data_IF_066923828042
#
_entry.id   IF_066923828042
#
_cell.length_a   1.000
_cell.length_b   1.000
_cell.length_c   1.000
_cell.angle_alpha   90.00
_cell.angle_beta   90.00
_cell.angle_gamma   90.00
#
_symmetry.space_group_name_H-M   'P 1'
#
loop_
_entity.id
_entity.type
_entity.pdbx_description
1 polymer ?
#
# COMPACT_ATOMS: atom_id res chain seq x y z
N UNK A 1 -5.98 -23.84 12.03
CA UNK A 1 -5.61 -22.60 11.35
C UNK A 1 -4.22 -22.03 12.36
N UNK A 2 -2.98 -22.56 11.64
CA UNK A 2 -1.37 -22.08 12.05
C UNK A 2 -1.72 -20.83 12.58
N UNK A 3 -1.42 -19.89 13.95
CA UNK A 3 -1.51 -18.85 14.06
C UNK A 3 -0.73 -18.09 13.97
N UNK A 4 0.61 -18.39 13.77
CA UNK A 4 2.19 -17.42 13.02
C UNK A 4 1.53 -16.75 11.53
N UNK A 5 0.90 -17.43 10.91
CA UNK A 5 0.83 -17.53 9.64
C UNK A 5 -0.07 -16.31 9.63
N UNK A 6 -1.29 -16.58 10.48
CA UNK A 6 -2.20 -15.39 10.41
C UNK A 6 -1.75 -13.90 10.95
N UNK A 7 -0.97 -14.54 12.26
CA UNK A 7 0.06 -12.69 12.65
C UNK A 7 0.74 -12.12 11.96
N UNK A 8 1.58 -13.39 11.09
CA UNK A 8 2.54 -12.87 10.20
C UNK A 8 1.95 -11.69 9.15
N UNK A 9 0.81 -12.22 8.67
CA UNK A 9 -0.36 -11.59 7.86
C UNK A 9 -0.60 -10.37 8.21
N UNK A 10 -1.46 -10.10 9.36
CA UNK A 10 -2.35 -9.68 10.06
C UNK A 10 -1.17 -8.38 10.39
N UNK A 11 -0.10 -8.79 10.76
CA UNK A 11 1.07 -7.27 11.15
C UNK A 11 1.15 -7.01 9.65
N UNK A 12 1.68 -7.74 8.48
CA UNK A 12 1.68 -6.90 7.25
C UNK A 12 0.43 -6.04 6.63
N UNK A 13 -0.57 -6.24 7.33
CA UNK A 13 -1.62 -5.09 6.72
C UNK A 13 -1.39 -3.98 7.57
N UNK A 14 -0.89 -4.35 9.40
CA UNK A 14 -1.37 -3.09 10.26
C UNK A 14 0.18 -2.25 9.83
N UNK A 15 1.13 -2.71 9.11
CA UNK A 15 2.38 -1.57 8.83
C UNK A 15 2.22 -1.12 7.83
N UNK A 16 1.54 -2.44 6.33
CA UNK A 16 1.82 -1.82 5.29
C UNK A 16 0.63 -0.83 4.82
N UNK A 17 -0.75 -0.96 5.06
CA UNK A 17 -1.93 -1.03 4.94
C UNK A 17 -2.13 0.62 5.65
N UNK A 18 -1.63 0.20 6.92
CA UNK A 18 -1.66 1.82 7.84
C UNK A 18 -0.81 2.92 6.93
N UNK A 19 0.52 2.60 7.13
CA UNK A 19 1.41 3.53 6.39
C UNK A 19 0.86 4.08 4.83
N UNK A 20 0.16 3.37 4.00
CA UNK A 20 -0.84 3.51 2.10
C UNK A 20 -1.82 4.57 2.88
N UNK A 21 -2.81 4.34 4.05
CA UNK A 21 -3.76 5.05 4.03
C UNK A 21 -3.18 6.34 5.21
N UNK A 22 -2.40 6.39 5.34
CA UNK A 22 -1.85 7.56 5.63
C UNK A 22 -1.21 8.40 4.71
N UNK A 23 -0.22 7.77 3.69
CA UNK A 23 0.79 8.60 2.94
C UNK A 23 -0.79 9.34 1.46
N UNK A 24 -1.58 8.31 1.08
CA UNK A 24 -2.77 7.92 0.30
C UNK A 24 -3.72 9.18 0.48
N UNK A 25 -3.85 9.71 2.42
CA UNK A 25 -4.73 11.04 2.25
C UNK A 25 -3.94 12.08 2.50
N UNK A 26 -2.66 12.04 2.74
CA UNK A 26 -1.83 12.91 2.30
C UNK A 26 -1.84 13.83 0.89
N UNK A 27 -1.56 12.70 0.08
CA UNK A 27 -1.28 12.99 -1.35
C UNK A 27 -2.35 13.10 -1.84
N UNK A 28 -3.76 13.22 -1.29
CA UNK A 28 -4.92 13.58 -1.92
C UNK A 28 -5.34 15.33 -1.19
N UNK A 29 -4.75 15.39 -0.03
CA UNK A 29 -4.70 16.39 0.38
C UNK A 29 -3.93 17.53 -0.32
N UNK A 30 -2.76 17.02 -0.37
CA UNK A 30 -1.48 17.75 -1.22
C UNK A 30 -2.17 17.99 -2.47
N UNK A 31 -2.52 17.82 -2.90
CA UNK A 31 -3.10 18.48 -4.67
C UNK A 31 -3.44 19.87 -4.30
N UNK A 32 -4.22 20.26 -3.58
CA UNK A 32 -4.80 21.48 -3.22
C UNK A 32 -4.02 22.35 -2.39
N UNK A 33 -2.92 22.00 -1.68
CA UNK A 33 -2.54 23.03 -0.86
C UNK A 33 -0.58 22.55 -0.83
N UNK A 34 -0.04 24.04 -0.27
CA UNK A 34 0.90 23.78 -0.38
C UNK A 34 1.75 22.52 0.97
N UNK A 35 0.91 23.11 1.96
CA UNK A 35 1.37 22.04 3.30
C UNK A 35 1.10 21.02 3.52
N UNK A 36 -0.10 20.74 2.75
CA UNK A 36 0.14 19.24 2.15
C UNK A 36 0.92 18.73 1.85
N UNK A 37 1.46 18.94 0.26
CA UNK A 37 2.45 18.61 -0.40
C UNK A 37 3.68 18.59 0.57
N UNK A 38 4.03 19.14 0.76
CA UNK A 38 5.61 19.37 2.00
C UNK A 38 5.45 17.94 2.40
N UNK A 39 4.04 18.11 3.07
CA UNK A 39 3.83 17.12 4.82
C UNK A 39 3.99 15.96 3.97
N UNK A 40 3.34 15.46 2.64
CA UNK A 40 3.70 14.79 2.01
C UNK A 40 4.75 14.04 1.15
N UNK A 41 5.99 14.86 1.25
CA UNK A 41 7.54 14.79 0.65
C UNK A 41 8.17 14.53 1.47
N UNK A 42 7.72 14.96 3.24
CA UNK A 42 8.37 14.67 4.31
C UNK A 42 8.25 13.17 4.72
N UNK A 43 6.65 12.87 4.92
CA UNK A 43 6.36 11.03 4.99
C UNK A 43 6.48 10.68 4.26
N UNK A 44 6.78 10.71 2.94
CA UNK A 44 6.48 9.49 2.42
C UNK A 44 8.33 8.83 2.01
N UNK A 45 9.24 9.15 2.75
CA UNK A 45 10.15 8.84 3.72
C UNK A 45 10.44 7.65 4.40
N UNK A 46 9.33 7.56 5.34
CA UNK A 46 9.37 7.05 6.46
C UNK A 46 8.46 5.85 5.79
N UNK A 47 7.22 6.49 5.24
CA UNK A 47 5.77 5.70 5.01
C UNK A 47 6.10 4.57 3.76
N UNK A 48 7.33 5.39 3.01
CA UNK A 48 7.46 4.18 2.13
C UNK A 48 8.16 2.49 2.32
N UNK A 49 9.83 2.53 3.48
CA UNK A 49 9.91 1.39 3.79
C UNK A 49 8.67 0.78 4.21
N UNK A 50 8.06 1.29 5.29
CA UNK A 50 6.86 0.49 5.81
C UNK A 50 6.15 0.14 4.79
N UNK A 51 5.29 0.97 3.87
CA UNK A 51 4.92 -0.10 2.85
C UNK A 51 5.47 -1.72 2.23
N UNK A 52 6.90 -1.13 2.07
CA UNK A 52 7.49 -2.20 1.49
C UNK A 52 7.69 -3.34 2.24
N UNK A 53 8.09 -3.20 3.55
CA UNK A 53 8.06 -4.27 4.82
C UNK A 53 6.89 -4.78 5.10
N UNK A 54 5.70 -3.59 5.21
CA UNK A 54 4.28 -4.35 5.55
C UNK A 54 3.87 -5.58 4.20
N UNK A 55 3.95 -4.95 2.77
CA UNK A 55 4.01 -5.84 1.83
C UNK A 55 4.69 -7.25 1.54
N UNK A 56 5.76 -6.90 2.21
CA UNK A 56 6.41 -8.26 1.91
C UNK A 56 5.84 -9.61 3.18
N UNK A 57 5.60 -8.61 4.24
CA UNK A 57 4.96 -9.68 5.30
C UNK A 57 3.68 -10.39 5.00
N UNK A 58 2.75 -9.22 4.34
CA UNK A 58 1.63 -9.97 4.42
C UNK A 58 1.17 -10.58 3.05
N UNK A 59 2.55 -10.64 2.14
CA UNK A 59 2.12 -11.49 1.12
C UNK A 59 3.04 -13.55 1.47
N UNK A 60 4.15 -13.00 2.19
CA UNK A 60 4.47 -14.22 3.00
C UNK A 60 3.49 -14.81 3.88
N UNK A 61 3.29 -13.94 4.69
CA UNK A 61 1.97 -14.47 5.81
C UNK A 61 1.06 -14.98 5.28
N UNK A 62 0.51 -14.37 3.94
CA UNK A 62 -0.45 -15.18 3.25
C UNK A 62 -0.53 -15.89 2.28
N UNK A 63 0.70 -16.48 1.41
CA UNK A 63 1.13 -17.23 1.64
C UNK A 63 1.19 -18.84 2.22
N UNK A 64 1.81 -18.48 2.73
CA UNK A 64 1.42 -19.63 4.13
C UNK A 64 0.29 -19.86 4.84
N UNK A 65 -0.39 -18.73 4.87
CA UNK A 65 -1.88 -18.93 5.70
C UNK A 65 -2.67 -19.83 4.66
N UNK A 66 -2.91 -19.48 3.51
CA UNK A 66 -3.94 -19.54 2.37
C UNK A 66 -3.23 -21.04 1.72
N UNK A 67 -2.08 -21.74 1.67
CA UNK A 67 -1.91 -22.98 1.72
C UNK A 67 -1.82 -23.70 3.09
N UNK A 68 -1.73 -23.69 3.90
CA UNK A 68 -2.60 -24.15 5.31
C UNK A 68 -3.99 -24.16 5.96
N UNK A 69 -4.61 -24.09 4.77
CA UNK A 69 -6.20 -24.27 4.69
C UNK A 69 -6.92 -24.65 3.64
N UNK A 70 -6.06 -24.82 2.11
CA UNK A 70 -6.42 -25.05 1.09
C UNK A 70 -7.18 -24.43 -0.10
N UNK A 71 -7.14 -22.92 0.53
CA UNK A 71 -8.01 -21.90 -0.26
C UNK A 71 -6.96 -21.53 -1.63
N UNK A 72 -6.64 -22.19 -2.22
CA UNK A 72 -6.01 -21.97 -3.50
C UNK A 72 -6.37 -20.83 -3.88
N UNK A 73 -7.86 -20.67 -4.50
CA UNK A 73 -8.42 -19.44 -5.06
C UNK A 73 -8.37 -18.38 -4.91
N UNK A 74 -8.40 -17.84 -3.50
CA UNK A 74 -8.35 -17.00 -2.83
C UNK A 74 -6.64 -16.43 -2.31
N UNK A 75 -5.87 -17.27 -2.64
CA UNK A 75 -4.49 -16.91 -2.70
C UNK A 75 -4.09 -16.21 -4.21
N UNK A 76 -4.61 -17.43 -5.13
CA UNK A 76 -4.11 -16.66 -6.67
C UNK A 76 -4.93 -14.76 -6.97
N UNK A 77 -5.83 -14.61 -5.72
CA UNK A 77 -6.64 -13.38 -5.92
C UNK A 77 -5.83 -12.55 -5.27
N UNK A 78 -5.27 -12.42 -4.12
CA UNK A 78 -3.98 -12.12 -3.07
C UNK A 78 -3.27 -11.74 -4.14
N UNK A 79 -2.50 -12.50 -4.54
CA UNK A 79 -1.21 -12.87 -5.32
C UNK A 79 -1.53 -11.73 -6.53
N UNK A 80 -2.19 -11.65 -7.47
CA UNK A 80 -2.79 -10.90 -8.66
C UNK A 80 -2.77 -9.10 -8.00
N UNK A 81 -3.52 -9.19 -6.68
CA UNK A 81 -3.98 -7.78 -5.86
C UNK A 81 -2.60 -6.97 -5.81
N UNK A 82 -1.62 -8.14 -5.31
CA UNK A 82 0.35 -7.41 -4.77
C UNK A 82 0.95 -7.71 -5.64
N UNK A 83 0.61 -8.13 -6.99
CA UNK A 83 1.13 -7.99 -8.21
C UNK A 83 1.18 -6.34 -8.35
N UNK A 84 -0.26 -6.40 -8.96
CA UNK A 84 -0.50 -4.49 -9.19
C UNK A 84 0.21 -3.48 -7.82
N UNK A 85 -0.03 -3.69 -6.89
CA UNK A 85 0.14 -3.08 -5.62
C UNK A 85 1.76 -2.93 -6.06
N UNK A 86 2.52 -3.72 -6.44
CA UNK A 86 4.15 -3.95 -6.31
C UNK A 86 4.39 -2.70 -7.58
N UNK A 87 3.60 -3.24 -8.61
CA UNK A 87 4.20 -2.43 -10.04
C UNK A 87 3.89 -1.05 -9.72
N UNK A 88 2.88 -0.77 -8.63
CA UNK A 88 2.42 0.69 -8.88
C UNK A 88 3.40 0.99 -7.77
N UNK A 89 3.82 0.31 -6.12
CA UNK A 89 4.96 0.69 -5.49
C UNK A 89 6.15 1.17 -5.98
N UNK A 90 6.59 0.29 -7.37
CA UNK A 90 7.84 0.54 -7.90
C UNK A 90 7.71 1.68 -8.77
N UNK A 91 6.64 1.92 -9.61
CA UNK A 91 6.19 3.76 -10.36
C UNK A 91 6.18 4.63 -9.28
N UNK A 92 5.81 4.03 -7.83
CA UNK A 92 6.17 5.39 -6.86
C UNK A 92 7.75 5.60 -6.45
N UNK A 93 7.99 4.43 -5.86
CA UNK A 93 9.66 4.36 -5.71
C UNK A 93 10.67 4.79 -6.54
N UNK A 94 10.29 4.94 -7.63
CA UNK A 94 11.65 5.33 -8.91
C UNK A 94 11.49 6.19 -9.68
N UNK A 95 9.99 6.68 -9.90
CA UNK A 95 9.83 8.12 -10.83
C UNK A 95 9.18 8.86 -10.01
N UNK A 96 8.08 8.90 -9.11
CA UNK A 96 7.54 10.47 -7.81
C UNK A 96 8.61 10.50 -7.23
N UNK A 97 9.41 9.50 -6.26
CA UNK A 97 9.59 9.58 -4.86
C UNK A 97 11.45 10.71 -5.83
N UNK A 98 12.06 10.17 -6.59
CA UNK A 98 13.03 10.94 -7.39
C UNK A 98 12.75 12.41 -7.70
N UNK A 99 11.19 12.44 -8.04
CA UNK A 99 10.80 14.02 -8.61
C UNK A 99 10.55 14.90 -7.48
N UNK A 100 9.95 14.01 -6.76
CA UNK A 100 9.19 14.97 -5.68
C UNK A 100 11.07 15.33 -4.39
N UNK A 101 11.74 14.08 -4.20
CA UNK A 101 13.25 14.65 -4.10
C UNK A 101 14.27 15.91 -4.68
N UNK A 102 13.97 15.77 -6.18
CA UNK A 102 14.21 16.48 -6.51
C UNK A 102 13.97 18.23 -6.63
N UNK A 103 12.79 18.26 -6.59
CA UNK A 103 12.18 19.69 -6.19
C UNK A 103 12.07 20.26 -4.63
N UNK A 104 12.44 19.23 -4.10
CA UNK A 104 12.74 19.36 -2.49
C UNK A 104 14.44 20.39 -2.77
N UNK A 105 15.29 19.70 -2.95
CA UNK A 105 16.55 20.05 -3.26
C UNK A 105 16.47 21.33 -4.13
N UNK A 106 15.82 21.41 -4.84
CA UNK A 106 16.02 22.93 -5.34
C UNK A 106 14.95 23.96 -4.65
N UNK A 107 14.24 23.40 -3.59
CA UNK A 107 13.29 24.47 -2.91
C UNK A 107 12.11 24.62 -3.30
N UNK A 108 11.50 24.12 -3.81
CA UNK A 108 10.30 23.84 -4.64
C UNK A 108 9.50 23.16 -3.88
N UNK A 109 9.19 22.95 -2.91
CA UNK A 109 8.74 21.92 -2.03
C UNK A 109 7.37 22.42 -1.82
N UNK A 110 7.56 23.27 -1.28
CA UNK A 110 6.17 24.61 -0.87
C UNK A 110 4.99 24.48 -2.38
N UNK A 111 5.50 24.15 -3.60
CA UNK A 111 5.07 24.48 -4.17
C UNK A 111 3.90 23.19 -4.84
N UNK A 112 2.57 23.49 -5.81
CA UNK A 112 2.08 22.38 -5.91
C UNK A 112 2.97 21.94 -6.88
N UNK A 113 1.90 20.17 -7.44
CA UNK A 113 2.70 19.32 -7.88
C UNK A 113 2.02 19.66 -9.44
N UNK A 114 2.97 19.88 -11.01
CA UNK A 114 2.64 20.21 -11.95
C UNK A 114 1.18 19.19 -12.22
N UNK A 115 -0.22 19.90 -12.69
CA UNK A 115 -1.61 18.63 -12.84
C UNK A 115 -1.07 17.69 -13.55
N UNK A 116 -0.23 17.43 -14.21
CA UNK A 116 -0.03 16.18 -15.11
C UNK A 116 0.61 15.08 -13.75
N UNK A 117 1.33 15.13 -13.25
CA UNK A 117 2.05 14.44 -11.70
C UNK A 117 1.13 14.18 -10.81
N UNK A 118 0.32 15.39 -10.45
CA UNK A 118 -0.99 15.25 -9.64
C UNK A 118 -2.07 14.16 -9.87
N UNK A 119 -2.50 14.39 -11.41
CA UNK A 119 -3.06 12.77 -11.99
C UNK A 119 -2.47 11.67 -11.63
N UNK A 120 -1.44 11.50 -11.85
CA UNK A 120 -0.54 10.38 -11.80
C UNK A 120 -0.56 9.81 -10.71
N UNK A 121 0.26 10.79 -9.69
CA UNK A 121 -0.25 10.17 -8.35
C UNK A 121 -1.49 9.51 -7.76
N UNK A 122 -2.33 10.82 -8.05
CA UNK A 122 -3.76 10.48 -7.60
C UNK A 122 -4.35 9.16 -7.93
N UNK A 123 -4.26 8.47 -9.11
CA UNK A 123 -4.27 7.66 -9.57
C UNK A 123 -3.26 6.34 -8.99
N UNK A 124 -2.59 7.00 -8.74
CA UNK A 124 -1.67 5.41 -7.74
C UNK A 124 -1.55 5.57 -6.50
N UNK A 125 -2.40 6.37 -5.92
CA UNK A 125 -3.11 6.26 -4.41
C UNK A 125 -4.31 5.83 -4.38
N UNK A 126 -4.77 5.80 -5.69
CA UNK A 126 -6.60 5.09 -5.97
C UNK A 126 -6.39 3.66 -5.88
N UNK A 127 -5.10 3.42 -6.16
CA UNK A 127 -4.76 1.82 -6.72
C UNK A 127 -4.54 1.28 -5.83
N UNK A 128 -3.39 1.82 -4.81
CA UNK A 128 -2.74 1.70 -3.48
C UNK A 128 -4.04 1.43 -2.63
N UNK A 129 -4.67 2.47 -2.62
CA UNK A 129 -5.91 2.29 -1.43
C UNK A 129 -7.05 1.49 -1.64
N UNK A 130 -7.57 1.04 -2.41
CA UNK A 130 -8.15 0.10 -3.11
C UNK A 130 -7.65 -1.41 -3.14
N UNK A 131 -6.55 -1.26 -3.75
CA UNK A 131 -5.60 -2.48 -3.57
C UNK A 131 -5.60 -3.04 -2.22
N UNK A 132 -4.89 -2.32 -1.43
CA UNK A 132 -4.78 -2.67 0.10
C UNK A 132 -6.45 -3.31 1.11
N UNK A 133 -6.98 -1.91 0.80
CA UNK A 133 -7.99 -2.64 1.58
C UNK A 133 -9.20 -3.85 0.85
N UNK A 134 -8.85 -3.86 -0.84
CA UNK A 134 -9.84 -4.85 -1.45
C UNK A 134 -8.81 -6.19 -0.63
N UNK A 135 -7.54 -6.55 -0.89
CA UNK A 135 -6.48 -7.52 -0.11
C UNK A 135 -7.11 -8.05 1.13
N UNK A 136 -7.56 -6.82 1.87
CA UNK A 136 -7.72 -7.10 3.63
C UNK A 136 -9.03 -7.35 3.33
N UNK A 137 -9.95 -7.06 2.60
CA UNK A 137 -11.73 -7.88 2.45
C UNK A 137 -11.65 -9.08 2.26
N UNK A 138 -10.54 -9.28 1.28
CA UNK A 138 -10.47 -10.93 0.65
C UNK A 138 -10.03 -11.67 1.85
N UNK A 139 -8.86 -11.11 2.94
CA UNK A 139 -8.63 -12.25 3.91
C UNK A 139 -9.85 -12.14 4.91
N UNK A 140 -10.12 -10.86 5.30
CA UNK A 140 -11.87 -11.19 6.27
C UNK A 140 -12.78 -12.48 5.26
N UNK A 141 -12.85 -12.16 4.05
CA UNK A 141 -13.62 -13.34 4.00
C UNK A 141 -13.32 -14.54 3.69
N UNK A 142 -11.45 -15.06 3.48
CA UNK A 142 -11.25 -16.13 3.86
C UNK A 142 -11.99 -16.37 5.22
N UNK A 143 -11.36 -16.13 6.25
CA UNK A 143 -11.06 -16.15 7.57
C UNK A 143 -12.75 -16.93 7.86
N UNK A 144 -13.84 -15.48 7.16
CA UNK A 144 -15.28 -16.05 7.27
C UNK A 144 -15.49 -17.51 6.88
N UNK A 145 -15.15 -17.83 5.53
CA UNK A 145 -15.03 -18.75 5.27
C UNK A 145 -14.99 -20.33 5.96
N UNK A 146 -13.62 -20.40 6.46
CA UNK A 146 -13.25 -20.70 7.99
C UNK A 146 -14.00 -21.13 8.87
N UNK A 147 -14.11 -19.84 9.38
CA UNK A 147 -15.60 -19.89 10.63
C UNK A 147 -16.46 -20.55 10.48
N UNK A 148 -17.42 -20.07 9.34
CA UNK A 148 -18.85 -21.29 9.55
C UNK A 148 -18.48 -22.32 9.24
N UNK A 149 -17.47 -22.90 9.15
CA UNK A 149 -16.72 -24.28 8.52
C UNK A 149 -17.02 -25.20 9.92
N UNK A 150 -16.48 -24.60 11.19
CA UNK A 150 -16.45 -24.96 11.84
C UNK A 150 -17.21 -24.50 13.03
#
# INVERSE_FOLDING_TARGET
MNFLYLLLTISGYVIGLGAVTVIDIHGLLGRKSAYWTEATTRTHKVTKPLIWIGTFMALSGGILFYNSIDLVGLLLGHVVIFAFLMANGIFLSFWVSPFLLKREKEGHQAELLPKNWQRRITVSFLVSFTGWWGSLSLLLYAISEIAYVY
#
